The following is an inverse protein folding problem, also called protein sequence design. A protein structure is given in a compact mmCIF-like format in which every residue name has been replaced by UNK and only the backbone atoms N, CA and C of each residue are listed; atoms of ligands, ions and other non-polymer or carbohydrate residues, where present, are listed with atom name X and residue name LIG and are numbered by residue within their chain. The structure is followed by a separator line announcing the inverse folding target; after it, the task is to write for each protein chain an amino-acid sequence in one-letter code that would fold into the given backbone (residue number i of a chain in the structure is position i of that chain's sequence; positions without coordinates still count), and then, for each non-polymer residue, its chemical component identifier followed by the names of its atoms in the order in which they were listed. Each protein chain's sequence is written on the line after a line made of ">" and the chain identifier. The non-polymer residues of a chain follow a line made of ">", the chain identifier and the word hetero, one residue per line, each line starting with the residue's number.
data_IF_533384452362
#
_entry.id   IF_533384452362
#
_cell.length_a   1.000
_cell.length_b   1.000
_cell.length_c   1.000
_cell.angle_alpha   90.00
_cell.angle_beta   90.00
_cell.angle_gamma   90.00
#
_symmetry.space_group_name_H-M   'P 1'
#
loop_
_entity.id
_entity.type
_entity.pdbx_description
1 polymer ?
#
# COMPACT_ATOMS: atom_id res chain seq x y z
N UNK A 1 -26.05 -16.84 -10.21
CA UNK A 1 -24.83 -15.38 -10.58
C UNK A 1 -24.19 -15.54 -9.18
N UNK A 2 -22.68 -15.87 -9.27
CA UNK A 2 -21.68 -15.28 -8.39
C UNK A 2 -22.18 -13.88 -8.13
N UNK A 3 -22.20 -13.51 -6.90
CA UNK A 3 -21.83 -11.95 -6.56
C UNK A 3 -21.16 -11.51 -6.91
N UNK A 4 -19.85 -10.74 -7.66
CA UNK A 4 -18.67 -10.22 -7.88
C UNK A 4 -18.36 -9.46 -6.82
N UNK A 5 -17.75 -9.49 -6.06
CA UNK A 5 -17.75 -8.56 -4.92
C UNK A 5 -16.04 -7.62 -5.55
N UNK A 6 -17.26 -6.42 -5.49
CA UNK A 6 -16.19 -5.08 -5.59
C UNK A 6 -16.02 -4.10 -4.69
N UNK A 7 -13.97 -4.32 -4.33
CA UNK A 7 -13.84 -3.72 -3.14
C UNK A 7 -13.49 -2.32 -3.24
N UNK A 8 -13.97 -1.11 -2.60
CA UNK A 8 -13.52 0.13 -2.58
C UNK A 8 -12.08 0.52 -1.79
N UNK A 9 -11.58 0.95 -2.25
CA UNK A 9 -10.36 1.46 -0.69
C UNK A 9 -10.73 2.84 -0.65
N UNK A 10 -10.46 3.71 0.59
CA UNK A 10 -10.24 4.85 0.75
C UNK A 10 -9.03 5.08 1.23
N UNK A 11 -8.82 6.45 0.35
CA UNK A 11 -7.30 6.71 1.19
C UNK A 11 -5.94 6.02 0.54
N UNK A 12 -5.19 6.61 -0.01
CA UNK A 12 -3.76 5.97 -1.18
C UNK A 12 -2.49 6.17 -0.22
N UNK A 13 -3.06 5.29 1.49
CA UNK A 13 -1.72 5.78 2.12
C UNK A 13 -0.81 4.21 2.06
N UNK A 14 0.10 4.18 2.68
CA UNK A 14 1.15 2.91 3.15
C UNK A 14 -0.47 1.87 2.86
N UNK A 15 -1.49 1.79 4.09
CA UNK A 15 -2.13 0.77 4.15
C UNK A 15 -3.18 0.35 2.63
N UNK A 16 -3.72 1.98 2.80
CA UNK A 16 -4.35 1.71 0.91
C UNK A 16 -3.79 0.68 -0.11
N UNK A 17 -2.49 1.18 -0.19
CA UNK A 17 -1.39 0.72 -0.87
C UNK A 17 -1.47 -0.95 -0.94
N UNK A 18 -1.12 -1.23 0.34
CA UNK A 18 -0.91 -3.10 0.76
C UNK A 18 -1.78 -3.35 0.45
N UNK A 19 -3.36 -3.12 0.94
CA UNK A 19 -4.35 -3.90 0.50
C UNK A 19 -4.97 -3.77 -0.99
N UNK A 20 -4.40 -3.28 -1.85
CA UNK A 20 -4.89 -2.80 -2.99
C UNK A 20 -3.70 -3.60 -3.73
N UNK A 21 -2.43 -3.62 -3.50
CA UNK A 21 -1.68 -5.01 -4.12
C UNK A 21 -2.40 -6.74 -3.80
N UNK A 22 -2.39 -6.81 -2.50
CA UNK A 22 -3.06 -8.07 -2.26
C UNK A 22 -4.02 -8.48 -2.82
N UNK A 23 -4.96 -7.08 -3.50
CA UNK A 23 -6.10 -7.72 -4.09
C UNK A 23 -5.72 -7.78 -5.67
N UNK A 24 -4.76 -6.97 -6.49
CA UNK A 24 -4.39 -7.25 -7.27
C UNK A 24 -3.45 -8.85 -7.39
N UNK A 25 -2.70 -9.11 -6.77
CA UNK A 25 -2.34 -10.51 -6.84
C UNK A 25 -3.08 -12.09 -7.13
N UNK A 26 -4.20 -11.33 -6.34
CA UNK A 26 -5.82 -12.53 -6.22
C UNK A 26 -6.75 -12.03 -7.19
N UNK A 27 -6.19 -11.62 -8.54
CA UNK A 27 -6.69 -11.13 -9.45
C UNK A 27 -8.03 -10.32 -9.55
N UNK A 28 -7.91 -9.82 -8.31
CA UNK A 28 -8.88 -8.70 -7.80
C UNK A 28 -8.80 -7.23 -8.73
N UNK A 29 -9.82 -6.60 -8.72
CA UNK A 29 -9.89 -5.04 -9.26
C UNK A 29 -10.27 -4.49 -8.55
N UNK A 30 -9.31 -3.78 -7.47
CA UNK A 30 -10.03 -2.48 -6.20
C UNK A 30 -9.85 -1.16 -7.26
N UNK A 31 -11.03 -0.24 -6.54
CA UNK A 31 -10.53 0.84 -7.00
C UNK A 31 -10.34 1.72 -5.47
N UNK A 32 -9.49 2.40 -5.47
CA UNK A 32 -8.81 3.26 -4.80
C UNK A 32 -9.18 5.08 -5.03
N UNK A 33 -9.29 5.42 -3.65
CA UNK A 33 -9.85 6.91 -3.85
C UNK A 33 -9.14 7.78 -2.85
N UNK A 34 -8.48 8.75 -3.19
CA UNK A 34 -7.51 9.58 -2.17
C UNK A 34 -8.13 10.79 -2.66
N UNK A 35 -8.09 11.78 -1.22
CA UNK A 35 -8.55 13.55 -1.51
C UNK A 35 -7.61 13.83 -1.51
N UNK A 36 -6.06 13.91 -1.32
CA UNK A 36 -5.18 15.07 -0.89
C UNK A 36 -4.20 14.37 -1.17
N UNK A 37 -2.79 15.42 -1.59
CA UNK A 37 -1.79 14.71 -1.58
C UNK A 37 -0.93 14.61 -0.74
N UNK A 38 -0.05 13.73 -0.73
CA UNK A 38 0.65 12.90 0.41
C UNK A 38 1.70 13.84 0.78
N UNK A 39 1.88 13.94 2.22
CA UNK A 39 2.34 14.79 2.97
C UNK A 39 3.36 13.45 3.92
N UNK A 40 4.54 13.66 3.95
CA UNK A 40 5.20 12.07 4.90
C UNK A 40 5.98 13.08 6.07
N UNK A 41 6.11 12.57 7.32
CA UNK A 41 7.67 13.09 7.91
C UNK A 41 8.52 12.24 8.31
N UNK A 42 9.43 12.68 8.73
CA UNK A 42 10.93 11.34 8.79
C UNK A 42 10.60 10.25 9.99
N UNK A 43 10.92 9.40 9.67
CA UNK A 43 10.68 7.62 9.75
C UNK A 43 11.30 7.40 11.81
N UNK A 44 10.23 7.42 12.11
CA UNK A 44 10.88 7.21 13.35
C UNK A 44 11.47 5.82 14.33
N UNK A 45 11.02 4.91 13.21
CA UNK A 45 11.13 3.40 13.10
C UNK A 45 12.37 2.72 12.59
N UNK A 46 12.93 1.75 12.97
CA UNK A 46 14.54 1.27 11.94
C UNK A 46 13.86 0.87 10.81
N UNK A 47 14.51 1.31 9.30
CA UNK A 47 14.38 1.01 8.18
C UNK A 47 14.08 -0.91 8.13
N UNK A 48 14.31 -1.72 8.72
CA UNK A 48 13.95 -2.84 8.41
C UNK A 48 12.55 -3.66 8.76
N UNK A 49 12.54 -2.70 10.23
CA UNK A 49 10.79 -3.15 10.82
C UNK A 49 10.17 -2.16 9.83
N UNK A 50 10.70 -1.30 8.97
CA UNK A 50 9.13 -0.54 8.48
C UNK A 50 8.96 -0.76 6.88
N UNK A 51 9.52 -1.55 6.50
CA UNK A 51 9.62 -2.05 5.14
C UNK A 51 8.99 -2.84 4.95
N UNK A 52 8.66 -3.21 3.16
CA UNK A 52 7.48 -4.44 3.35
C UNK A 52 8.48 -5.87 3.37
N UNK A 53 8.21 -6.65 3.57
CA UNK A 53 8.64 -8.46 3.35
C UNK A 53 9.17 -8.98 2.25
N UNK A 54 8.33 -8.18 1.59
CA UNK A 54 8.25 -8.86 -0.20
C UNK A 54 9.40 -7.98 -0.87
N UNK A 55 9.46 -6.42 -0.35
CA UNK A 55 9.92 -5.67 -1.53
C UNK A 55 11.06 -4.84 -0.73
N UNK A 56 12.15 -5.20 0.02
CA UNK A 56 13.25 -4.63 0.39
C UNK A 56 13.42 -3.19 -0.21
N UNK A 57 13.99 -1.95 0.50
CA UNK A 57 14.06 -0.71 0.04
C UNK A 57 15.90 -0.32 -0.78
N UNK A 58 15.99 0.15 -1.58
CA UNK A 58 17.40 0.30 -2.45
C UNK A 58 18.58 0.69 -1.29
N UNK A 59 19.76 0.32 -1.27
CA UNK A 59 20.78 0.16 -0.83
C UNK A 59 21.04 1.72 -0.54
N UNK A 60 20.87 2.24 -1.45
CA UNK A 60 20.91 4.02 -1.24
C UNK A 60 19.87 4.90 -0.24
N UNK A 61 19.58 4.26 0.00
CA UNK A 61 18.13 4.80 0.82
C UNK A 61 19.09 4.18 2.81
N UNK A 62 19.18 5.55 3.02
CA UNK A 62 20.44 5.23 3.98
C UNK A 62 19.50 5.43 5.39
N UNK A 63 18.55 6.02 5.82
CA UNK A 63 17.47 6.66 7.00
C UNK A 63 17.56 5.27 7.94
#
# INVERSE_FOLDING_TARGET
>A
MEKKRVVIIVGACVSGLTVCKDLLELDGRPTLFEADTVLGTELQTPRPMYQYSDFPWPESVTV
#
